data_IF_512042989281
#
_entry.id   IF_512042989281
#
_cell.length_a   1.000
_cell.length_b   1.000
_cell.length_c   1.000
_cell.angle_alpha   90.00
_cell.angle_beta   90.00
_cell.angle_gamma   90.00
#
_symmetry.space_group_name_H-M   'P 1'
#
loop_
_entity.id
_entity.type
_entity.pdbx_description
1 polymer ?
#
# COMPACT_ATOMS: atom_id res chain seq x y z
N UNK A 1 -22.45 -2.00 -13.33
CA UNK A 1 -21.44 -3.09 -12.91
C UNK A 1 -22.09 -4.06 -13.12
N UNK A 2 -21.44 -5.12 -13.67
CA UNK A 2 -22.43 -6.19 -13.85
C UNK A 2 -21.68 -7.38 -12.38
N UNK A 3 -21.62 -8.63 -12.45
CA UNK A 3 -21.22 -9.86 -11.82
C UNK A 3 -20.22 -9.97 -11.92
N UNK A 4 -19.88 -10.11 -13.31
CA UNK A 4 -18.79 -11.14 -13.76
C UNK A 4 -17.61 -10.25 -13.55
N UNK A 5 -17.63 -8.51 -13.46
CA UNK A 5 -16.73 -7.56 -13.21
C UNK A 5 -16.25 -7.55 -11.54
N UNK A 6 -17.61 -7.42 -10.89
CA UNK A 6 -17.36 -8.12 -9.41
C UNK A 6 -16.77 -8.78 -8.99
N UNK A 7 -16.58 -9.81 -9.71
CA UNK A 7 -15.89 -11.19 -8.95
C UNK A 7 -14.60 -11.25 -9.85
N UNK A 8 -13.79 -10.32 -10.64
CA UNK A 8 -13.32 -10.33 -11.54
C UNK A 8 -12.27 -9.61 -10.68
N UNK A 9 -12.75 -8.25 -10.40
CA UNK A 9 -12.38 -7.41 -8.88
C UNK A 9 -11.64 -7.97 -7.56
N UNK A 10 -12.86 -8.66 -7.43
CA UNK A 10 -12.63 -9.58 -5.40
C UNK A 10 -11.80 -10.62 -5.93
N UNK A 11 -11.61 -11.26 -7.47
CA UNK A 11 -10.22 -12.44 -7.00
C UNK A 11 -9.67 -11.61 -7.44
N UNK A 12 -9.21 -10.13 -7.93
CA UNK A 12 -7.45 -9.58 -8.40
C UNK A 12 -7.53 -9.14 -6.65
N UNK A 13 -8.23 -8.60 -6.05
CA UNK A 13 -7.71 -8.49 -4.61
C UNK A 13 -7.59 -9.70 -4.08
N UNK A 14 -7.88 -10.76 -3.97
CA UNK A 14 -7.69 -11.92 -2.95
C UNK A 14 -6.43 -12.31 -3.50
N UNK A 15 -6.00 -12.73 -5.24
CA UNK A 15 -4.71 -13.18 -5.70
C UNK A 15 -3.48 -11.89 -4.91
N UNK A 16 -3.68 -10.70 -4.81
CA UNK A 16 -3.37 -9.44 -4.17
C UNK A 16 -2.78 -10.06 -3.31
N UNK A 17 -3.52 -9.97 -1.96
CA UNK A 17 -4.09 -10.42 -0.40
C UNK A 17 -2.32 -11.99 -0.42
N UNK A 18 -3.04 -12.52 -1.55
CA UNK A 18 -1.65 -14.01 -1.29
C UNK A 18 -1.24 -13.56 -1.48
N UNK A 19 -0.88 -13.42 -2.68
CA UNK A 19 0.96 -13.22 -3.19
C UNK A 19 1.56 -11.97 -2.22
N UNK A 20 1.62 -10.85 -1.58
CA UNK A 20 1.80 -10.06 -0.68
C UNK A 20 2.13 -10.45 0.72
N UNK A 21 0.96 -11.52 1.32
CA UNK A 21 0.71 -12.45 2.17
C UNK A 21 2.17 -13.91 2.08
N UNK A 22 2.26 -14.49 1.16
CA UNK A 22 3.10 -14.89 0.72
C UNK A 22 4.38 -14.53 0.76
N UNK A 23 4.77 -13.74 -0.13
CA UNK A 23 6.07 -12.41 -0.35
C UNK A 23 6.45 -12.46 1.26
N UNK A 24 5.91 -11.81 2.51
CA UNK A 24 5.88 -11.01 3.24
C UNK A 24 6.53 -12.38 4.37
N UNK A 25 5.68 -13.29 4.58
CA UNK A 25 5.68 -15.02 5.48
C UNK A 25 7.54 -15.28 4.87
N UNK A 26 7.65 -15.49 3.42
CA UNK A 26 8.90 -15.96 2.70
C UNK A 26 10.20 -14.84 3.84
N UNK A 27 9.77 -14.29 3.77
CA UNK A 27 11.09 -12.80 4.44
C UNK A 27 10.39 -12.78 6.04
N UNK A 28 9.86 -13.10 6.58
CA UNK A 28 9.71 -13.38 8.25
C UNK A 28 10.50 -14.91 8.63
N UNK A 29 10.03 -15.59 7.59
CA UNK A 29 11.16 -17.03 7.47
C UNK A 29 12.59 -16.48 7.51
N UNK A 30 13.12 -16.07 6.80
CA UNK A 30 14.42 -14.99 6.44
C UNK A 30 14.41 -14.58 7.63
N UNK A 31 13.86 -13.75 8.42
CA UNK A 31 14.28 -13.46 9.27
C UNK A 31 14.88 -14.01 10.88
N UNK A 32 13.90 -15.11 10.62
CA UNK A 32 13.98 -15.96 11.32
C UNK A 32 14.93 -17.19 11.38
N UNK A 33 15.41 -17.28 10.61
CA UNK A 33 16.82 -18.02 10.05
C UNK A 33 18.07 -17.14 10.30
N UNK A 34 17.75 -16.05 10.49
CA UNK A 34 19.27 -14.97 10.90
C UNK A 34 18.96 -15.29 12.24
N UNK A 35 17.78 -15.34 12.92
CA UNK A 35 18.11 -14.92 14.18
C UNK A 35 18.84 -16.03 14.97
N UNK A 36 17.92 -16.96 14.72
CA UNK A 36 18.51 -18.58 15.20
C UNK A 36 20.39 -18.85 14.66
N UNK A 37 20.43 -18.55 13.57
CA UNK A 37 22.05 -18.31 13.42
C UNK A 37 23.00 -17.73 13.86
N UNK A 38 22.24 -16.69 14.75
CA UNK A 38 22.92 -15.35 15.38
C UNK A 38 24.03 -15.96 16.62
N UNK A 39 25.21 -15.78 16.70
CA UNK A 39 25.84 -16.12 17.89
C UNK A 39 25.87 -15.20 19.07
N UNK A 40 25.83 -16.31 20.05
CA UNK A 40 25.50 -15.96 21.13
C UNK A 40 26.57 -15.28 22.23
N UNK A 41 26.17 -14.50 22.76
CA UNK A 41 27.32 -13.58 23.66
C UNK A 41 28.04 -14.36 24.23
N UNK A 42 29.37 -14.61 25.16
CA UNK A 42 29.48 -15.28 26.13
C UNK A 42 29.16 -15.19 27.35
N UNK A 43 27.92 -14.07 27.38
CA UNK A 43 27.72 -14.43 28.82
C UNK A 43 25.80 -14.45 29.05
N UNK A 44 25.65 -14.47 28.14
CA UNK A 44 24.03 -14.57 27.48
C UNK A 44 23.22 -16.08 27.49
N UNK A 45 22.51 -16.55 28.43
CA UNK A 45 22.10 -17.47 28.30
C UNK A 45 20.85 -17.41 27.17
N UNK A 46 21.12 -18.50 26.46
CA UNK A 46 20.07 -19.09 25.18
C UNK A 46 18.35 -18.43 25.90
N UNK A 47 18.07 -18.69 26.58
CA UNK A 47 16.53 -18.51 27.03
C UNK A 47 16.38 -16.76 27.28
N UNK A 48 17.52 -16.47 27.44
CA UNK A 48 17.72 -14.57 27.58
C UNK A 48 17.55 -14.48 26.37
N UNK A 49 18.11 -14.84 24.90
CA UNK A 49 18.28 -14.66 23.89
C UNK A 49 16.97 -14.84 23.17
N UNK A 50 16.35 -15.63 23.69
CA UNK A 50 15.33 -15.93 22.49
C UNK A 50 14.43 -15.17 22.78
N UNK A 51 14.18 -14.53 24.10
CA UNK A 51 13.34 -13.17 24.62
C UNK A 51 13.84 -12.05 24.05
N UNK A 52 14.99 -11.66 23.88
CA UNK A 52 15.41 -10.56 22.78
C UNK A 52 15.21 -10.58 22.02
N UNK A 53 15.60 -11.47 20.94
CA UNK A 53 14.63 -11.98 19.49
C UNK A 53 13.52 -11.84 19.46
N UNK A 54 12.66 -12.20 20.55
CA UNK A 54 10.88 -12.08 20.07
C UNK A 54 10.50 -10.33 20.09
N UNK A 55 11.18 -10.05 21.17
CA UNK A 55 11.05 -8.62 21.49
C UNK A 55 11.33 -8.11 20.49
N UNK A 56 12.86 -8.22 19.97
CA UNK A 56 13.08 -7.75 18.70
C UNK A 56 12.19 -7.35 17.28
N UNK A 57 11.50 -9.36 17.30
CA UNK A 57 10.74 -9.40 16.11
C UNK A 57 8.96 -8.61 16.43
N UNK A 58 9.33 -8.20 17.68
CA UNK A 58 7.67 -7.07 17.75
C UNK A 58 8.20 -5.67 17.36
N UNK A 59 9.22 -5.47 18.13
CA UNK A 59 9.60 -4.06 17.52
C UNK A 59 9.87 -3.67 15.81
N UNK A 60 10.71 -4.93 15.34
CA UNK A 60 10.47 -5.35 14.03
C UNK A 60 8.83 -5.23 13.18
N UNK A 61 8.65 -6.28 13.84
CA UNK A 61 7.24 -6.32 12.64
C UNK A 61 5.94 -5.08 13.08
N UNK A 62 6.05 -4.06 14.08
CA UNK A 62 5.95 -3.29 14.52
C UNK A 62 4.36 -3.95 15.40
N UNK A 63 4.48 -4.40 16.03
CA UNK A 63 2.77 -5.42 16.30
C UNK A 63 3.32 -5.88 17.90
N UNK A 64 2.22 -6.17 18.56
CA UNK A 64 2.28 -7.07 19.93
C UNK A 64 2.47 -8.57 19.23
N UNK A 65 3.71 -9.01 19.90
CA UNK A 65 3.84 -10.70 19.70
C UNK A 65 2.84 -11.05 20.68
N UNK A 66 2.02 -12.36 20.08
CA UNK A 66 1.14 -13.03 20.97
C UNK A 66 2.20 -13.85 22.06
N UNK A 67 1.82 -13.86 23.11
CA UNK A 67 2.09 -14.42 24.45
C UNK A 67 2.64 -16.04 24.46
N UNK A 68 1.51 -16.40 23.47
CA UNK A 68 2.40 -18.13 22.69
C UNK A 68 3.34 -18.22 22.27
N UNK A 69 4.02 -17.09 21.87
CA UNK A 69 5.44 -17.10 21.49
C UNK A 69 6.12 -17.25 21.93
N UNK A 70 7.09 -18.28 22.30
CA UNK A 70 8.52 -18.55 23.10
C UNK A 70 9.68 -17.89 22.41
N UNK A 71 9.97 -18.55 21.29
CA UNK A 71 11.01 -18.07 20.38
C UNK A 71 10.58 -17.78 19.16
N UNK A 72 11.31 -16.93 18.20
CA UNK A 72 11.24 -16.38 16.77
C UNK A 72 10.39 -17.51 16.04
N UNK A 73 10.76 -18.78 16.07
CA UNK A 73 10.59 -19.53 15.08
C UNK A 73 8.50 -19.60 15.44
N UNK A 74 8.21 -19.66 16.65
CA UNK A 74 7.03 -20.07 16.88
C UNK A 74 5.89 -19.25 16.06
N UNK A 75 6.45 -17.43 15.58
CA UNK A 75 5.52 -16.87 14.48
C UNK A 75 5.27 -17.53 13.72
N UNK A 76 5.72 -18.65 12.91
CA UNK A 76 5.70 -19.65 12.15
C UNK A 76 4.29 -20.76 12.16
N UNK A 77 4.06 -20.75 13.64
CA UNK A 77 3.35 -21.86 13.92
C UNK A 77 1.54 -21.33 13.50
N UNK A 78 0.81 -22.43 13.05
CA UNK A 78 -0.36 -22.07 11.86
C UNK A 78 -1.29 -21.10 12.78
N UNK A 79 -1.71 -21.13 14.19
CA UNK A 79 -2.69 -20.31 14.90
C UNK A 79 -1.68 -19.01 14.85
N UNK A 80 -0.50 -18.68 15.01
CA UNK A 80 -0.08 -17.52 15.04
C UNK A 80 0.06 -16.63 13.56
N UNK A 81 -0.10 -17.45 12.50
CA UNK A 81 0.80 -17.30 11.37
C UNK A 81 -1.01 -16.69 11.25
N UNK A 82 -2.73 -17.34 11.64
CA UNK A 82 -3.13 -16.49 10.98
C UNK A 82 -3.67 -15.58 11.55
N UNK A 83 -3.05 -15.06 12.63
CA UNK A 83 -3.26 -13.70 12.93
C UNK A 83 -2.40 -12.76 12.58
N UNK A 84 -1.27 -13.27 11.95
CA UNK A 84 -0.35 -12.07 11.39
C UNK A 84 -0.26 -11.88 10.49
N UNK A 85 -1.47 -13.05 9.51
CA UNK A 85 -1.85 -12.67 8.12
C UNK A 85 -2.39 -11.57 8.10
N UNK A 86 -3.81 -11.08 8.74
CA UNK A 86 -4.23 -9.62 8.73
C UNK A 86 -3.63 -8.56 9.03
N UNK A 87 -2.12 -8.54 9.21
CA UNK A 87 -1.18 -7.49 8.99
C UNK A 87 -0.50 -8.09 7.71
N UNK A 88 -0.23 -8.65 7.37
CA UNK A 88 0.80 -9.35 6.40
C UNK A 88 0.56 -9.34 5.26
N UNK A 89 -0.83 -9.38 4.76
CA UNK A 89 -1.82 -9.45 3.17
C UNK A 89 -2.06 -8.32 2.52
N UNK A 90 -1.29 -7.26 2.97
CA UNK A 90 -1.03 -5.95 2.02
C UNK A 90 -2.53 -5.24 2.19
N UNK A 91 -3.44 -5.71 3.12
CA UNK A 91 -4.89 -4.52 3.15
C UNK A 91 -5.20 -4.26 4.57
N UNK A 92 -6.10 -3.56 4.98
CA UNK A 92 -6.27 -3.01 6.27
C UNK A 92 -7.80 -3.62 6.69
N UNK A 93 -7.23 -4.34 8.08
CA UNK A 93 -8.96 -5.44 7.98
C UNK A 93 -9.53 -4.76 9.03
N UNK A 94 -10.08 -3.04 8.95
CA UNK A 94 -10.87 -2.40 9.99
C UNK A 94 -11.93 -2.42 9.14
N UNK A 95 -13.17 -2.35 9.77
CA UNK A 95 -14.73 -2.31 9.11
C UNK A 95 -14.53 -1.00 7.88
N UNK A 96 -15.42 -1.74 6.42
CA UNK A 96 -15.30 -0.61 5.88
C UNK A 96 -16.47 0.61 6.13
N UNK A 97 -15.99 1.41 6.52
CA UNK A 97 -16.59 3.22 6.98
C UNK A 97 -17.45 3.68 5.12
N UNK A 98 -18.57 2.93 5.00
CA UNK A 98 -18.92 3.08 3.12
C UNK A 98 -19.60 4.37 3.62
N UNK A 99 -20.43 4.62 4.67
CA UNK A 99 -21.08 6.39 4.70
C UNK A 99 -19.51 7.64 4.37
N UNK A 100 -19.12 7.30 5.20
CA UNK A 100 -17.67 8.25 5.23
C UNK A 100 -17.33 8.40 3.74
N UNK A 101 -17.11 6.91 2.85
CA UNK A 101 -16.31 7.13 1.37
C UNK A 101 -17.43 7.53 0.51
N UNK A 102 -18.63 7.66 0.51
CA UNK A 102 -19.94 8.25 -0.16
C UNK A 102 -19.13 9.77 0.16
N UNK A 103 -19.57 10.37 1.29
CA UNK A 103 -19.19 11.20 1.63
C UNK A 103 -17.35 12.09 1.22
N UNK A 104 -17.03 11.27 0.91
CA UNK A 104 -15.68 11.55 0.48
C UNK A 104 -16.15 11.49 -1.00
N UNK A 105 -16.08 10.55 -1.69
CA UNK A 105 -16.90 10.47 -3.54
C UNK A 105 -17.68 11.74 -3.39
N UNK A 106 -18.78 12.62 -2.88
CA UNK A 106 -19.28 13.31 -3.32
C UNK A 106 -18.60 14.53 -2.79
N UNK A 107 -17.78 14.83 -2.26
CA UNK A 107 -16.68 15.79 -1.98
C UNK A 107 -15.53 15.85 -3.17
N UNK A 108 -15.50 14.87 -4.02
CA UNK A 108 -14.72 15.00 -5.10
C UNK A 108 -15.12 14.88 -6.11
N UNK A 109 -16.18 14.68 -6.25
CA UNK A 109 -17.09 14.84 -7.10
C UNK A 109 -17.61 16.69 -7.08
N UNK A 110 -17.85 17.21 -5.94
CA UNK A 110 -18.27 18.69 -6.60
C UNK A 110 -16.80 19.21 -6.33
N UNK A 111 -15.41 18.86 -6.62
CA UNK A 111 -14.61 19.81 -7.08
C UNK A 111 -14.07 19.61 -8.09
N UNK A 112 -14.42 18.14 -8.77
CA UNK A 112 -14.31 18.11 -10.04
C UNK A 112 -15.26 19.17 -10.71
N UNK A 113 -16.52 19.31 -10.52
CA UNK A 113 -17.11 20.31 -11.06
C UNK A 113 -16.93 22.16 -11.17
N UNK A 114 -16.70 22.00 -9.91
CA UNK A 114 -15.68 23.85 -9.48
C UNK A 114 -15.03 23.45 -10.34
N UNK A 115 -13.78 22.57 -10.75
CA UNK A 115 -13.26 23.05 -12.29
C UNK A 115 -13.57 23.26 -13.72
N UNK A 116 -15.22 22.48 -13.67
CA UNK A 116 -15.70 22.47 -15.26
C UNK A 116 -14.98 21.60 -16.26
N UNK A 117 -14.91 20.51 -15.06
CA UNK A 117 -14.49 19.09 -15.90
C UNK A 117 -15.71 18.41 -16.12
N UNK A 118 -15.86 17.35 -17.69
CA UNK A 118 -16.87 16.94 -17.52
C UNK A 118 -16.33 15.46 -17.71
N UNK A 119 -16.70 14.45 -16.93
CA UNK A 119 -16.61 12.71 -17.13
C UNK A 119 -17.59 12.37 -16.86
N UNK A 120 -17.72 10.78 -17.87
CA UNK A 120 -18.66 10.25 -18.36
C UNK A 120 -19.57 9.41 -16.91
N UNK A 121 -18.39 9.11 -16.13
CA UNK A 121 -18.99 8.49 -14.45
C UNK A 121 -18.43 9.35 -13.41
N UNK A 122 -18.75 8.81 -12.01
CA UNK A 122 -18.43 9.17 -10.92
C UNK A 122 -18.81 8.65 -10.02
N UNK A 123 -17.94 7.78 -8.71
CA UNK A 123 -16.93 7.65 -8.84
C UNK A 123 -16.55 6.71 -9.95
N UNK A 124 -15.76 6.25 -10.17
CA UNK A 124 -15.30 5.16 -11.33
C UNK A 124 -15.80 3.70 -10.84
N UNK A 125 -16.38 3.31 -11.21
CA UNK A 125 -17.78 1.89 -10.83
C UNK A 125 -16.33 0.72 -9.74
N UNK A 126 -15.43 0.50 -10.74
CA UNK A 126 -14.64 -0.94 -9.93
C UNK A 126 -13.49 -0.11 -8.99
N UNK A 127 -13.01 1.38 -8.92
CA UNK A 127 -12.36 1.92 -7.75
C UNK A 127 -13.74 2.10 -6.26
N UNK A 128 -14.83 2.18 -6.65
CA UNK A 128 -16.19 2.42 -5.64
C UNK A 128 -16.27 0.58 -5.19
N UNK A 129 -16.56 0.06 -6.07
CA UNK A 129 -16.76 -1.31 -5.56
C UNK A 129 -15.47 -1.71 -4.78
N UNK A 130 -14.17 -1.94 -5.34
CA UNK A 130 -13.38 -2.39 -4.32
C UNK A 130 -13.45 -1.80 -2.92
N UNK A 131 -13.63 -0.09 -2.54
CA UNK A 131 -13.90 0.34 -1.40
C UNK A 131 -15.19 -0.64 -0.86
N UNK A 132 -16.09 -1.22 -1.33
CA UNK A 132 -16.53 -1.98 -0.55
C UNK A 132 -16.48 -3.10 0.20
N UNK A 133 -15.41 -3.72 -0.71
CA UNK A 133 -14.45 -5.11 0.11
C UNK A 133 -13.41 -4.47 1.29
N UNK A 134 -12.74 -3.53 0.83
CA UNK A 134 -11.68 -3.25 2.01
C UNK A 134 -11.73 -2.01 2.04
N UNK A 135 -11.57 -2.05 3.89
CA UNK A 135 -10.98 -0.09 4.49
C UNK A 135 -9.88 0.18 3.31
N UNK A 136 -8.55 -0.53 3.12
CA UNK A 136 -7.56 0.11 2.23
C UNK A 136 -6.34 -0.73 1.97
N UNK A 137 -5.97 -0.48 1.32
CA UNK A 137 -4.75 -1.09 0.38
C UNK A 137 -3.30 -0.63 0.43
N UNK A 138 -2.35 -1.19 1.05
CA UNK A 138 -1.11 -0.62 1.65
C UNK A 138 0.10 -1.47 1.55
N UNK A 139 0.53 -2.09 0.48
CA UNK A 139 1.37 -2.59 -0.49
C UNK A 139 2.24 -3.57 0.49
N UNK A 140 3.08 -4.30 -0.20
CA UNK A 140 4.18 -5.25 0.32
C UNK A 140 4.82 -4.90 1.24
N UNK A 141 5.58 -5.69 2.14
CA UNK A 141 6.71 -5.43 3.03
C UNK A 141 6.55 -5.60 4.39
N UNK A 142 7.78 -5.53 5.14
CA UNK A 142 7.49 -6.09 6.93
C UNK A 142 8.12 -4.56 7.48
N UNK A 143 7.41 -4.45 8.63
CA UNK A 143 7.78 -3.66 9.60
C UNK A 143 7.62 -1.65 9.08
N UNK A 144 9.23 -1.45 9.78
CA UNK A 144 9.86 -0.14 8.93
C UNK A 144 9.91 0.30 8.05
N UNK A 145 10.40 -0.99 6.97
CA UNK A 145 10.61 -0.99 5.56
C UNK A 145 9.02 -0.28 4.76
N UNK A 146 7.95 -1.46 5.33
CA UNK A 146 6.51 -0.97 5.02
C UNK A 146 6.21 0.43 4.92
N UNK A 147 6.41 0.94 6.28
CA UNK A 147 6.53 2.12 6.93
C UNK A 147 6.80 3.69 5.76
N UNK A 148 7.94 3.27 5.26
CA UNK A 148 8.61 4.48 4.66
C UNK A 148 8.74 4.07 3.36
N UNK A 149 8.68 2.67 3.00
CA UNK A 149 8.54 2.23 1.51
C UNK A 149 7.33 2.51 0.78
N UNK A 150 6.17 2.46 1.65
CA UNK A 150 4.67 2.17 0.85
C UNK A 150 3.91 3.32 1.24
N UNK A 151 2.55 3.75 0.17
CA UNK A 151 2.01 4.58 -0.28
C UNK A 151 0.55 3.63 -0.26
N UNK A 152 -0.30 3.99 0.32
CA UNK A 152 -1.65 3.07 -0.23
C UNK A 152 -1.98 3.23 -1.14
N UNK A 153 -2.38 2.19 -2.18
CA UNK A 153 -3.31 2.44 -3.21
C UNK A 153 -4.75 3.24 -2.89
N UNK A 154 -5.59 2.15 -2.23
CA UNK A 154 -6.83 3.02 -1.08
C UNK A 154 -6.27 3.10 0.10
N UNK A 155 -6.60 4.65 0.25
CA UNK A 155 -6.44 4.85 2.29
C UNK A 155 -7.56 4.44 2.85
N UNK A 156 -7.86 4.09 3.80
CA UNK A 156 -8.69 4.23 5.14
C UNK A 156 -9.33 5.41 5.51
N UNK A 157 -10.60 5.40 5.45
CA UNK A 157 -11.07 6.82 5.94
C UNK A 157 -10.91 6.93 7.61
N UNK A 158 -10.27 8.19 7.65
CA UNK A 158 -10.30 8.29 9.02
C UNK A 158 -8.44 8.32 9.26
N UNK A 159 -7.41 7.79 8.82
CA UNK A 159 -6.21 7.58 8.86
C UNK A 159 -5.68 9.43 8.26
N UNK A 160 -6.60 10.51 7.63
CA UNK A 160 -6.36 11.48 7.37
C UNK A 160 -7.70 12.40 7.61
N UNK A 161 -7.70 13.79 7.32
CA UNK A 161 -8.92 14.28 7.39
C UNK A 161 -9.50 14.39 5.76
N UNK A 162 -11.02 14.16 5.94
CA UNK A 162 -11.87 14.42 4.77
C UNK A 162 -11.86 15.33 3.91
N UNK A 163 -11.11 16.75 4.65
CA UNK A 163 -11.26 17.84 3.93
C UNK A 163 -9.59 17.72 2.97
N UNK A 164 -8.45 17.71 3.83
CA UNK A 164 -7.09 17.10 2.68
C UNK A 164 -7.38 15.82 1.85
N UNK A 165 -7.85 14.61 2.21
CA UNK A 165 -8.45 13.65 1.13
C UNK A 165 -8.81 14.29 -0.34
N UNK A 166 -10.17 14.94 0.49
CA UNK A 166 -10.98 15.79 -0.63
C UNK A 166 -10.19 16.70 -1.61
N UNK A 167 -9.44 17.49 -1.02
CA UNK A 167 -8.47 18.63 -1.09
C UNK A 167 -7.61 18.14 -2.51
N UNK A 168 -7.33 16.90 -2.57
CA UNK A 168 -6.59 16.24 -3.49
C UNK A 168 -6.96 16.00 -5.06
N UNK A 169 -7.84 16.94 -5.28
CA UNK A 169 -8.66 17.08 -6.71
C UNK A 169 -7.37 18.21 -7.86
N UNK A 170 -6.93 17.31 -8.77
CA UNK A 170 -6.10 18.60 -9.58
C UNK A 170 -6.45 18.01 -11.06
N UNK A 171 -6.22 19.11 -11.75
CA UNK A 171 -6.74 19.55 -13.17
C UNK A 171 -4.83 19.66 -13.55
N UNK A 172 -4.33 18.57 -14.29
CA UNK A 172 -2.97 19.21 -14.95
C UNK A 172 -2.91 20.21 -15.77
N UNK A 173 -2.13 21.35 -15.72
CA UNK A 173 -2.27 22.53 -16.70
C UNK A 173 -1.60 21.88 -18.15
N UNK A 174 -2.04 21.76 -18.88
CA UNK A 174 -1.09 22.29 -20.55
C UNK A 174 -0.29 23.31 -21.14
N UNK A 175 0.63 22.98 -21.19
CA UNK A 175 1.50 23.54 -21.58
C UNK A 175 1.25 24.70 -22.27
N UNK A 176 -0.13 25.21 -23.17
CA UNK A 176 -0.23 25.95 -24.06
C UNK A 176 -0.53 27.26 -23.39
N UNK A 177 -1.28 27.03 -22.28
CA UNK A 177 -2.18 27.94 -21.69
C UNK A 177 -1.76 28.94 -20.98
N UNK A 178 -0.23 29.21 -20.58
CA UNK A 178 0.15 30.09 -20.32
C UNK A 178 0.11 30.26 -18.56
N UNK A 179 -0.84 28.88 -18.11
CA UNK A 179 -0.43 28.23 -16.86
C UNK A 179 0.65 27.96 -16.16
N UNK A 180 1.11 27.99 -14.96
CA UNK A 180 2.35 27.45 -14.77
C UNK A 180 2.63 25.76 -14.96
N UNK A 181 3.85 25.44 -15.04
CA UNK A 181 3.87 23.48 -15.18
C UNK A 181 3.28 23.26 -13.95
N UNK A 182 2.60 22.43 -14.24
CA UNK A 182 2.61 21.25 -13.74
C UNK A 182 3.29 19.74 -13.53
N UNK A 183 3.56 19.47 -12.09
CA UNK A 183 4.54 18.17 -12.04
C UNK A 183 4.31 17.05 -12.95
N UNK A 184 2.50 16.38 -12.91
CA UNK A 184 1.95 15.91 -13.79
C UNK A 184 1.79 15.79 -15.47
N UNK A 185 2.54 16.35 -16.34
CA UNK A 185 2.32 16.99 -17.16
C UNK A 185 3.59 16.06 -17.77
N UNK A 186 5.00 15.98 -17.27
CA UNK A 186 6.11 15.40 -17.21
C UNK A 186 6.00 13.73 -16.79
N UNK A 187 5.65 13.60 -16.09
CA UNK A 187 5.12 12.06 -15.19
C UNK A 187 4.51 11.31 -16.08
N UNK A 188 3.23 12.01 -16.75
CA UNK A 188 2.82 10.95 -17.38
C UNK A 188 2.43 11.27 -18.90
N UNK A 189 3.59 11.91 -19.38
CA UNK A 189 3.49 12.94 -20.63
C UNK A 189 2.86 12.05 -21.76
N UNK A 190 2.86 10.69 -21.99
CA UNK A 190 1.87 9.95 -22.91
C UNK A 190 0.94 9.63 -22.87
N UNK A 191 -0.21 10.50 -21.89
CA UNK A 191 -1.48 10.64 -21.43
C UNK A 191 -1.71 11.96 -21.41
N UNK A 192 -2.88 12.27 -21.85
CA UNK A 192 -4.19 13.31 -21.78
C UNK A 192 -4.55 13.09 -20.81
N UNK A 193 -4.41 13.77 -19.99
CA UNK A 193 -4.88 13.79 -18.48
C UNK A 193 -6.10 15.18 -18.47
N UNK A 194 -7.08 14.65 -17.87
CA UNK A 194 -8.81 15.85 -17.94
C UNK A 194 -8.46 15.65 -16.47
N UNK A 195 -8.65 15.06 -15.32
CA UNK A 195 -8.47 15.97 -14.40
C UNK A 195 -7.78 14.23 -13.53
N UNK A 196 -7.25 14.21 -12.32
CA UNK A 196 -6.49 13.29 -10.92
C UNK A 196 -7.01 13.46 -9.90
N UNK A 197 -7.02 12.69 -8.89
CA UNK A 197 -7.34 12.42 -7.28
C UNK A 197 -6.50 11.41 -7.12
N UNK A 198 -5.68 12.01 -5.82
CA UNK A 198 -4.88 11.10 -4.68
C UNK A 198 -6.54 10.27 -4.22
N UNK A 199 -5.84 8.78 -4.65
CA UNK A 199 -6.45 7.92 -3.97
C UNK A 199 -6.40 6.99 -2.59
N UNK A 200 -5.07 7.24 -2.54
CA UNK A 200 -3.63 6.47 -1.54
C UNK A 200 -2.96 7.72 -1.04
N UNK A 201 -2.77 7.71 0.60
CA UNK A 201 -1.90 8.69 1.05
C UNK A 201 -0.66 7.53 1.63
N UNK A 202 0.30 8.43 2.13
CA UNK A 202 1.44 7.79 2.78
C UNK A 202 2.75 8.82 3.12
N UNK A 203 4.20 8.89 3.66
CA UNK A 203 4.97 9.24 3.86
C UNK A 203 5.51 10.54 3.19
N UNK A 204 5.02 9.83 1.33
CA UNK A 204 5.84 10.47 0.17
C UNK A 204 4.59 11.42 -0.49
N UNK A 205 5.12 12.73 -0.40
CA UNK A 205 4.81 14.02 -0.52
C UNK A 205 3.69 13.89 -1.77
N UNK A 206 4.23 14.08 -2.92
CA UNK A 206 3.31 14.14 -4.35
C UNK A 206 3.73 12.85 -5.10
N UNK A 207 4.36 11.65 -4.37
CA UNK A 207 3.92 10.06 -4.74
C UNK A 207 2.52 9.69 -4.13
N UNK A 208 2.26 8.71 -4.91
CA UNK A 208 0.91 8.46 -4.41
C UNK A 208 0.17 7.41 -5.73
N UNK A 209 -0.93 6.84 -5.04
CA UNK A 209 -1.43 6.55 -6.21
C UNK A 209 -2.95 7.40 -6.77
N UNK A 210 -3.27 7.28 -7.86
CA UNK A 210 -4.02 8.38 -8.45
C UNK A 210 -5.20 7.76 -9.35
N UNK A 211 -6.59 8.37 -9.23
CA UNK A 211 -6.99 7.87 -10.14
C UNK A 211 -7.13 9.31 -11.26
N UNK A 212 -7.17 8.79 -12.82
CA UNK A 212 -6.52 9.58 -13.68
C UNK A 212 -7.88 9.36 -14.87
N UNK A 213 -9.07 10.30 -14.66
CA UNK A 213 -10.04 10.56 -16.36
C UNK A 213 -8.91 10.94 -17.36
N UNK A 214 -8.13 9.85 -18.48
CA UNK A 214 -7.64 9.89 -19.34
C UNK A 214 -7.62 9.21 -20.73
N UNK A 215 -7.05 9.80 -21.57
CA UNK A 215 -6.70 8.50 -23.00
C UNK A 215 -5.09 8.74 -23.21
N UNK A 216 -4.96 8.46 -24.41
CA UNK A 216 -3.66 8.16 -25.02
C UNK A 216 -3.64 7.96 -26.41
N UNK A 217 -2.46 8.09 -27.27
CA UNK A 217 -3.09 7.61 -28.54
C UNK A 217 -3.21 5.63 -29.00
N UNK A 218 -2.72 5.03 -27.80
CA UNK A 218 -3.08 3.97 -28.40
C UNK A 218 -4.69 3.47 -27.68
N UNK A 219 -5.06 4.33 -26.96
CA UNK A 219 -6.13 4.42 -26.41
C UNK A 219 -6.89 5.39 -26.55
N UNK A 220 -8.14 5.91 -27.52
CA UNK A 220 -8.63 7.40 -27.39
C UNK A 220 -9.44 7.76 -26.41
N UNK A 221 -9.96 6.27 -25.97
CA UNK A 221 -11.45 6.85 -25.25
C UNK A 221 -10.89 7.13 -23.84
N UNK A 222 -11.52 8.31 -23.24
CA UNK A 222 -11.84 8.58 -22.42
C UNK A 222 -12.09 7.79 -21.12
N UNK A 223 -11.83 7.64 -20.19
CA UNK A 223 -12.13 6.78 -19.09
C UNK A 223 -11.52 6.68 -17.53
N UNK A 224 -11.59 6.19 -16.79
CA UNK A 224 -10.85 6.03 -15.32
C UNK A 224 -9.65 5.52 -15.27
N UNK A 225 -8.51 5.87 -15.18
CA UNK A 225 -7.17 4.68 -15.05
C UNK A 225 -6.42 5.00 -13.62
N UNK A 226 -5.57 4.27 -13.57
CA UNK A 226 -5.29 4.15 -11.94
C UNK A 226 -3.54 4.21 -12.08
N UNK A 227 -3.37 5.60 -12.37
CA UNK A 227 -1.58 5.98 -11.94
C UNK A 227 -0.64 5.80 -10.28
N UNK A 228 0.07 5.03 -10.99
CA UNK A 228 1.30 5.39 -9.77
C UNK A 228 2.37 6.35 -9.79
N UNK A 229 2.64 6.90 -8.91
CA UNK A 229 3.88 7.77 -9.05
C UNK A 229 4.83 8.15 -7.74
N UNK A 230 6.22 7.37 -7.82
CA UNK A 230 6.92 7.05 -6.95
C UNK A 230 8.41 8.09 -7.76
N UNK A 231 8.50 9.12 -7.23
CA UNK A 231 9.66 10.12 -7.82
C UNK A 231 11.02 9.65 -7.88
N UNK A 232 11.09 8.32 -7.38
CA UNK A 232 12.32 7.72 -7.79
C UNK A 232 12.62 5.91 -8.16
N UNK A 233 11.49 5.18 -8.56
CA UNK A 233 11.16 3.94 -8.84
C UNK A 233 10.25 4.01 -9.67
N UNK A 234 9.11 4.49 -10.25
CA UNK A 234 8.59 4.25 -11.40
C UNK A 234 7.23 5.34 -11.40
N UNK A 235 6.65 5.83 -12.49
CA UNK A 235 5.68 6.20 -12.78
C UNK A 235 4.53 5.59 -14.21
N UNK A 236 3.83 4.90 -13.90
CA UNK A 236 2.88 4.49 -14.83
C UNK A 236 1.59 4.20 -14.20
N UNK A 237 0.61 4.15 -15.56
CA UNK A 237 -1.15 3.98 -15.44
C UNK A 237 -1.81 2.79 -16.24
N UNK A 238 -2.59 2.48 -15.50
CA UNK A 238 -3.32 1.10 -15.83
C UNK A 238 -4.36 1.03 -15.64
N UNK A 239 -4.82 0.50 -16.64
CA UNK A 239 -6.37 0.34 -17.44
C UNK A 239 -7.65 -0.13 -16.51
N UNK A 240 -7.10 -0.74 -15.14
CA UNK A 240 -7.91 -1.23 -14.67
C UNK A 240 -7.39 -1.26 -13.26
N UNK A 241 -8.71 -1.48 -11.72
CA UNK A 241 -7.90 -1.85 -10.93
C UNK A 241 -7.10 -3.09 -10.69
N UNK A 242 -7.74 -4.64 -11.26
CA UNK A 242 -6.64 -5.75 -11.24
C UNK A 242 -5.24 -5.66 -11.75
N UNK A 243 -5.23 -4.65 -13.28
CA UNK A 243 -3.90 -4.60 -13.37
C UNK A 243 -3.43 -3.94 -12.57
N UNK A 244 -3.80 -2.71 -11.69
CA UNK A 244 -3.04 -2.07 -10.34
C UNK A 244 -2.36 -2.65 -9.39
N UNK A 245 -3.59 -3.54 -9.06
CA UNK A 245 -3.46 -4.54 -7.84
C UNK A 245 -2.30 -5.66 -8.03
N UNK A 246 -2.35 -6.08 -9.56
CA UNK A 246 -1.34 -6.96 -9.78
C UNK A 246 0.26 -6.90 -9.90
N UNK A 247 0.26 -5.07 -10.68
CA UNK A 247 1.29 -4.34 -9.67
C UNK A 247 2.05 -4.57 -8.91
N UNK A 248 0.87 -4.08 -8.19
CA UNK A 248 1.19 -2.85 -6.67
C UNK A 248 1.35 -4.11 -5.65
N UNK A 249 1.46 -5.65 -5.88
CA UNK A 249 1.62 -6.45 -5.22
C UNK A 249 3.06 -7.01 -5.20
N UNK A 250 3.98 -5.91 -6.01
CA UNK A 250 5.06 -6.30 -6.34
C UNK A 250 5.93 -4.70 -6.17
N UNK A 251 5.02 -3.33 -5.58
CA UNK A 251 5.47 -2.74 -5.42
C UNK A 251 6.56 -2.26 -4.33
N UNK A 252 7.46 -1.98 -4.68
CA UNK A 252 8.95 -1.76 -3.48
C UNK A 252 9.01 -2.75 -2.55
N UNK A 253 8.87 -3.35 -3.17
CA UNK A 253 8.81 -4.63 -2.50
C UNK A 253 10.35 -4.99 -1.41
N UNK A 254 10.35 -5.63 -0.26
CA UNK A 254 11.32 -5.81 0.74
C UNK A 254 11.75 -7.28 0.13
N UNK A 255 13.38 -6.64 -0.33
CA UNK A 255 14.62 -8.09 -0.78
C UNK A 255 14.93 -8.74 0.76
N UNK A 256 15.32 -10.17 0.16
CA UNK A 256 15.46 -11.27 1.25
C UNK A 256 16.89 -10.06 2.12
N UNK A 257 17.69 -9.61 1.29
CA UNK A 257 19.03 -9.03 1.69
C UNK A 257 18.71 -7.87 2.51
N UNK A 258 17.50 -6.71 2.16
CA UNK A 258 17.34 -5.60 3.13
C UNK A 258 16.53 -6.74 4.54
N UNK A 259 16.27 -7.76 4.45
CA UNK A 259 15.61 -8.25 5.84
C UNK A 259 16.87 -8.52 6.64
N UNK A 260 17.78 -9.31 5.90
CA UNK A 260 19.32 -9.71 6.59
C UNK A 260 20.02 -8.06 7.19
N UNK A 261 20.21 -7.13 6.56
CA UNK A 261 20.75 -6.12 6.98
C UNK A 261 20.00 -5.16 8.32
N UNK A 262 18.37 -5.68 8.27
CA UNK A 262 17.74 -4.59 8.44
C UNK A 262 17.65 -5.41 10.31
N UNK A 263 18.02 -6.50 10.59
CA UNK A 263 18.34 -7.40 12.01
C UNK A 263 19.44 -6.72 13.20
N UNK A 264 18.75 -6.21 13.95
CA UNK A 264 19.59 -5.72 14.82
C UNK A 264 20.16 -6.98 16.10
N UNK A 265 21.96 -7.51 15.97
CA UNK A 265 22.57 -8.15 16.33
C UNK A 265 22.00 -8.05 18.34
N UNK A 266 21.91 -9.33 18.97
CA UNK A 266 21.95 -9.53 20.54
C UNK A 266 23.04 -8.46 21.30
N UNK A 267 24.18 -8.47 20.76
CA UNK A 267 25.19 -7.42 21.23
C UNK A 267 24.69 -5.95 20.66
N UNK A 268 24.35 -5.60 19.71
CA UNK A 268 23.42 -4.29 19.10
C UNK A 268 22.53 -3.91 20.53
N UNK A 269 21.51 -5.01 20.85
CA UNK A 269 19.88 -4.68 21.22
C UNK A 269 20.93 -4.67 22.86
N UNK A 270 21.45 -5.18 23.46
CA UNK A 270 22.68 -5.71 24.64
C UNK A 270 23.02 -3.86 25.11
N UNK A 271 23.27 -3.60 23.98
CA UNK A 271 24.21 -1.78 23.94
C UNK A 271 22.94 -0.82 24.02
N UNK A 272 21.86 -1.11 23.41
CA UNK A 272 20.64 -0.13 23.53
C UNK A 272 19.91 0.11 25.08
N UNK A 273 20.43 -1.08 25.85
CA UNK A 273 19.57 -1.13 27.28
C UNK A 273 20.56 -0.51 28.41
#
# INVERSE_FOLDING_TARGET
MDEERRTNIATALHQYRETVSQHNFNLLRIMMECMEEEPLPPQVPASVAEKLHVHELGRYLRCTIPESVKTPRDVLNDHVRAELTARLDGVLHRPVKWEQREEYFAGIQTRIAEKNVEVTEFPPADLEYLCTLVSGVTGPGLGTHHTVQQFAFVSAIGDYSLEEMVASVTVPIRGDEGGGYTEWTDVWADWEISIAFKIGGGERGWGGSYALYCRNEGNEQWKWRYGVHDEDWCSDVYDSVEEFLGFYAHFRETTEEQVRKSMISLKGILALR
#
